data_IF_785203570994
#
_entry.id   IF_785203570994
#
_cell.length_a   1.000
_cell.length_b   1.000
_cell.length_c   1.000
_cell.angle_alpha   90.00
_cell.angle_beta   90.00
_cell.angle_gamma   90.00
#
_symmetry.space_group_name_H-M   'P 1'
#
loop_
_entity.id
_entity.type
_entity.pdbx_description
1 polymer ?
#
# COMPACT_ATOMS: atom_id res chain seq x y z
N UNK A 1 41.45 -65.49 16.27
CA UNK A 1 40.59 -64.99 17.83
C UNK A 1 41.09 -63.44 17.93
N UNK A 2 41.99 -63.12 17.08
CA UNK A 2 42.29 -61.68 17.86
C UNK A 2 41.74 -60.91 17.09
N UNK A 3 42.00 -60.77 15.72
CA UNK A 3 41.57 -60.28 14.40
C UNK A 3 39.88 -59.33 14.87
N UNK A 4 38.88 -60.66 14.89
CA UNK A 4 37.31 -60.38 15.08
C UNK A 4 36.70 -59.60 16.14
N UNK A 5 37.54 -59.40 17.35
CA UNK A 5 37.39 -58.66 18.12
C UNK A 5 37.29 -56.80 18.16
N UNK A 6 38.68 -56.54 17.43
CA UNK A 6 38.97 -55.42 17.01
C UNK A 6 37.82 -54.88 15.73
N UNK A 7 37.34 -55.40 15.00
CA UNK A 7 36.19 -55.00 14.12
C UNK A 7 35.02 -54.91 15.05
N UNK A 8 34.58 -55.59 15.77
CA UNK A 8 33.23 -55.62 16.46
C UNK A 8 33.58 -54.49 17.35
N UNK A 9 34.39 -54.04 18.13
CA UNK A 9 34.76 -53.15 19.05
C UNK A 9 34.35 -51.63 17.81
N UNK A 10 35.13 -51.94 16.91
CA UNK A 10 35.32 -50.64 15.48
C UNK A 10 33.67 -50.20 15.39
N UNK A 11 32.80 -51.02 14.97
CA UNK A 11 31.56 -51.18 14.42
C UNK A 11 31.00 -50.63 15.47
N UNK A 12 30.64 -50.63 16.83
CA UNK A 12 30.08 -50.75 18.42
C UNK A 12 30.35 -49.34 18.84
N UNK A 13 31.50 -48.51 18.21
CA UNK A 13 32.27 -47.44 18.60
C UNK A 13 31.01 -46.45 17.32
N UNK A 14 31.40 -46.81 15.92
CA UNK A 14 31.11 -46.17 14.71
C UNK A 14 29.13 -46.51 14.88
N UNK A 15 28.71 -47.17 15.14
CA UNK A 15 27.19 -46.97 15.85
C UNK A 15 26.63 -45.90 17.26
N UNK A 16 27.49 -46.01 17.84
CA UNK A 16 27.60 -44.64 19.00
C UNK A 16 27.94 -43.65 18.16
N UNK A 17 28.73 -43.41 17.21
CA UNK A 17 28.96 -42.08 16.85
C UNK A 17 28.02 -41.37 15.87
N UNK A 18 27.27 -42.52 15.25
CA UNK A 18 26.22 -41.96 14.20
C UNK A 18 24.91 -41.87 15.27
N UNK A 19 24.74 -42.59 16.45
CA UNK A 19 23.83 -42.83 17.30
C UNK A 19 23.45 -41.02 17.47
N UNK A 20 25.28 -40.63 18.37
CA UNK A 20 24.87 -39.20 18.74
C UNK A 20 25.19 -38.07 17.62
N UNK A 21 24.83 -37.88 16.26
CA UNK A 21 24.67 -37.16 15.59
C UNK A 21 23.34 -37.11 15.19
N UNK A 22 21.97 -38.05 15.80
CA UNK A 22 20.93 -37.83 15.05
C UNK A 22 19.97 -37.68 16.13
N UNK A 23 20.56 -37.29 17.32
CA UNK A 23 19.46 -36.70 18.42
C UNK A 23 19.68 -35.05 18.83
N UNK A 24 20.77 -34.16 17.67
CA UNK A 24 20.52 -32.83 17.70
C UNK A 24 19.35 -32.28 16.92
N UNK A 25 17.65 -32.77 18.25
CA UNK A 25 16.40 -32.36 17.92
C UNK A 25 16.74 -31.00 17.59
N UNK A 26 16.52 -30.41 16.14
CA UNK A 26 16.13 -28.99 16.03
C UNK A 26 15.34 -29.00 17.22
N UNK A 27 15.32 -27.78 17.89
CA UNK A 27 14.44 -27.67 19.15
C UNK A 27 13.45 -26.57 17.92
N UNK A 28 11.75 -27.14 17.33
CA UNK A 28 11.11 -27.10 16.36
C UNK A 28 10.99 -24.99 17.63
N UNK A 29 11.40 -24.64 16.59
CA UNK A 29 11.11 -23.13 16.96
C UNK A 29 9.73 -22.50 17.65
N UNK A 30 9.37 -21.98 18.56
CA UNK A 30 8.22 -21.42 19.04
C UNK A 30 7.01 -20.87 18.27
N UNK A 31 6.15 -21.62 17.98
CA UNK A 31 5.57 -20.96 17.11
C UNK A 31 4.84 -19.91 17.45
N UNK A 32 5.16 -18.72 16.08
CA UNK A 32 5.14 -17.23 16.62
C UNK A 32 3.59 -16.82 16.96
N UNK A 33 3.33 -15.97 18.40
CA UNK A 33 2.11 -15.53 18.98
C UNK A 33 2.07 -14.01 18.52
N UNK A 34 1.19 -14.06 18.68
CA UNK A 34 0.31 -12.05 18.29
C UNK A 34 0.83 -11.58 19.66
N UNK A 35 1.18 -10.55 18.79
CA UNK A 35 2.06 -9.65 19.74
C UNK A 35 0.81 -8.10 20.86
N UNK A 36 1.25 -8.46 22.04
CA UNK A 36 0.07 -7.46 22.20
C UNK A 36 -0.34 -6.25 22.20
N UNK A 37 -1.65 -5.92 22.38
CA UNK A 37 -2.34 -4.68 21.84
C UNK A 37 -1.55 -3.10 22.03
N UNK A 38 -0.72 -3.21 23.14
CA UNK A 38 0.11 -1.96 23.26
C UNK A 38 1.60 -2.79 23.50
N UNK A 39 2.14 -2.23 23.02
CA UNK A 39 3.61 -2.93 22.42
C UNK A 39 4.67 -2.57 23.22
N UNK A 40 5.93 -3.19 23.47
CA UNK A 40 6.72 -2.72 24.63
C UNK A 40 7.20 -1.61 24.46
N UNK A 41 7.41 -0.55 25.54
CA UNK A 41 8.01 0.28 25.51
C UNK A 41 6.81 1.52 25.44
N UNK A 42 5.67 0.94 24.79
CA UNK A 42 4.87 2.56 24.80
C UNK A 42 3.57 2.39 25.84
N UNK A 43 3.70 3.66 26.57
CA UNK A 43 2.33 3.65 27.30
C UNK A 43 0.96 3.36 27.00
N UNK A 44 -0.24 3.28 27.46
CA UNK A 44 -1.21 3.02 27.15
C UNK A 44 -1.86 4.33 26.77
N UNK A 45 -1.69 5.27 27.12
CA UNK A 45 -1.97 6.93 26.94
C UNK A 45 -1.55 7.19 26.01
N UNK A 46 -0.75 7.00 25.25
CA UNK A 46 -0.01 7.23 23.62
C UNK A 46 -0.43 6.88 22.52
N UNK A 47 -1.95 6.05 22.97
CA UNK A 47 -3.20 5.60 21.59
C UNK A 47 -4.18 6.82 22.04
N UNK A 48 -3.88 7.54 22.39
CA UNK A 48 -5.03 8.41 22.08
C UNK A 48 -4.03 9.44 21.42
N UNK A 49 -4.66 10.12 20.17
CA UNK A 49 -4.45 10.44 19.29
C UNK A 49 -4.08 12.32 19.91
N UNK A 50 -4.54 12.67 20.90
CA UNK A 50 -4.58 13.87 22.19
C UNK A 50 -3.09 13.67 22.61
N UNK A 51 -3.20 13.15 23.12
CA UNK A 51 -1.37 12.73 23.56
C UNK A 51 -0.47 13.32 22.55
N UNK A 52 -0.17 13.07 21.68
CA UNK A 52 0.69 13.43 20.72
C UNK A 52 0.60 14.96 20.34
N UNK A 53 -0.49 15.02 19.99
CA UNK A 53 -1.08 16.34 19.52
C UNK A 53 -0.57 17.49 20.35
N UNK A 54 -0.47 17.09 21.88
CA UNK A 54 0.09 17.88 22.77
C UNK A 54 1.07 17.79 23.29
N UNK A 55 2.19 17.45 22.34
CA UNK A 55 3.55 17.18 22.21
C UNK A 55 3.79 18.42 21.21
N UNK A 56 3.37 19.16 20.49
CA UNK A 56 3.49 20.11 19.67
C UNK A 56 2.78 21.75 19.85
N UNK A 57 3.72 22.36 20.21
CA UNK A 57 3.15 24.46 20.23
C UNK A 57 2.05 24.96 18.99
N UNK A 58 2.59 24.04 17.59
CA UNK A 58 2.51 24.71 16.07
C UNK A 58 1.16 23.18 15.66
N UNK A 59 0.30 22.57 17.12
CA UNK A 59 -0.19 21.25 16.14
C UNK A 59 -1.16 21.24 15.31
N UNK A 60 -2.28 22.62 15.22
CA UNK A 60 -2.98 22.90 14.67
C UNK A 60 -2.64 23.53 13.29
N UNK A 61 -1.20 24.50 13.59
CA UNK A 61 -1.28 25.34 12.31
C UNK A 61 -0.87 24.76 11.10
N UNK A 62 -1.68 25.33 9.62
CA UNK A 62 -1.32 25.24 8.71
C UNK A 62 -0.25 25.01 7.83
N UNK A 63 0.28 23.27 7.43
CA UNK A 63 1.52 23.52 7.22
C UNK A 63 1.96 23.66 5.42
N UNK A 64 0.67 23.15 5.01
CA UNK A 64 0.21 23.71 3.19
C UNK A 64 -1.20 24.05 3.71
N UNK A 65 -1.11 24.93 2.44
CA UNK A 65 -2.49 25.77 2.16
C UNK A 65 -2.86 24.69 1.14
N UNK A 66 -4.47 24.66 0.51
CA UNK A 66 -4.61 24.01 -0.85
C UNK A 66 -4.43 24.13 -1.80
N UNK A 67 -3.57 25.45 -2.35
CA UNK A 67 -2.66 25.82 -3.21
C UNK A 67 -1.43 25.31 -3.39
N UNK A 68 -0.66 25.39 -2.12
CA UNK A 68 0.57 24.99 -1.83
C UNK A 68 0.36 23.11 -2.23
N UNK A 69 -0.41 22.28 -1.63
CA UNK A 69 -0.92 20.98 -2.41
C UNK A 69 -0.84 20.94 -3.78
N UNK A 70 -1.83 21.56 -4.25
CA UNK A 70 -1.80 21.40 -5.82
C UNK A 70 -0.42 21.63 -6.33
N UNK A 71 0.42 22.79 -6.00
CA UNK A 71 1.68 22.96 -6.43
C UNK A 71 2.53 21.81 -6.39
N UNK A 72 2.63 20.84 -5.36
CA UNK A 72 2.97 20.00 -4.56
C UNK A 72 3.07 18.85 -5.55
N UNK A 73 1.18 18.55 -5.54
CA UNK A 73 1.21 17.20 -6.36
C UNK A 73 1.67 17.39 -8.03
N UNK A 74 1.60 19.01 -8.48
CA UNK A 74 1.93 18.67 -9.89
C UNK A 74 3.54 18.88 -10.02
N UNK A 75 4.14 19.19 -8.85
CA UNK A 75 5.55 18.67 -8.71
C UNK A 75 5.84 17.08 -9.05
N UNK A 76 5.41 16.73 -8.15
CA UNK A 76 5.16 14.92 -7.98
C UNK A 76 5.63 14.38 -9.45
N UNK A 77 4.17 14.71 -9.99
CA UNK A 77 3.72 14.31 -11.71
C UNK A 77 4.87 14.20 -12.39
N UNK A 78 5.52 15.49 -12.23
CA UNK A 78 6.65 15.78 -12.95
C UNK A 78 7.87 15.39 -12.94
N UNK A 79 7.72 14.94 -11.87
CA UNK A 79 9.53 14.75 -10.78
C UNK A 79 10.65 13.91 -11.74
N UNK A 80 11.28 13.87 -11.91
CA UNK A 80 12.43 13.01 -12.63
C UNK A 80 13.11 12.06 -11.69
N UNK A 81 13.03 11.10 -11.47
CA UNK A 81 13.28 10.06 -10.96
C UNK A 81 14.89 9.38 -11.01
N UNK A 82 16.02 10.15 -10.97
CA UNK A 82 17.49 9.64 -11.58
C UNK A 82 17.47 8.39 -10.56
N UNK A 83 18.13 7.49 -11.60
CA UNK A 83 18.60 6.84 -10.65
C UNK A 83 19.65 6.75 -10.44
N UNK A 84 20.58 7.37 -10.72
CA UNK A 84 22.36 7.65 -10.41
C UNK A 84 21.97 9.30 -10.21
N UNK A 85 23.26 9.68 -8.98
CA UNK A 85 23.30 11.18 -8.91
C UNK A 85 24.03 11.79 -10.28
N UNK A 86 24.54 13.03 -10.17
CA UNK A 86 25.83 13.33 -10.64
C UNK A 86 26.85 12.78 -10.87
N UNK A 87 27.35 12.08 -9.63
CA UNK A 87 28.34 11.23 -9.73
C UNK A 87 28.46 9.76 -9.59
N UNK A 88 27.05 9.06 -10.53
CA UNK A 88 27.17 7.95 -10.96
C UNK A 88 26.69 7.01 -9.70
N UNK A 89 26.31 7.48 -8.65
CA UNK A 89 26.10 6.83 -7.14
C UNK A 89 24.19 6.88 -7.35
N UNK A 90 24.12 5.51 -7.10
CA UNK A 90 22.51 5.07 -7.16
C UNK A 90 22.20 5.77 -5.70
N UNK A 91 21.19 5.81 -6.22
CA UNK A 91 19.97 6.42 -5.21
C UNK A 91 19.39 5.31 -4.06
N UNK A 92 19.74 5.13 -2.73
CA UNK A 92 19.76 3.93 -1.88
C UNK A 92 18.44 3.56 -2.15
N UNK A 93 17.32 4.22 -2.19
CA UNK A 93 16.09 4.18 -2.10
C UNK A 93 15.69 3.06 -3.58
N UNK A 94 16.38 3.46 -4.67
CA UNK A 94 16.65 2.62 -5.64
C UNK A 94 17.20 1.39 -5.61
N UNK A 95 17.51 1.10 -4.90
CA UNK A 95 19.09 0.20 -5.01
C UNK A 95 18.30 -1.33 -5.54
N UNK A 96 17.89 -1.86 -5.67
CA UNK A 96 16.89 -2.64 -5.85
C UNK A 96 16.28 -3.00 -7.58
N UNK A 97 15.78 -1.84 -8.17
CA UNK A 97 15.23 -1.75 -9.37
C UNK A 97 16.36 -1.72 -10.49
N UNK A 98 16.33 -2.51 -11.66
CA UNK A 98 16.96 -2.33 -12.22
C UNK A 98 16.73 -1.00 -13.26
N UNK A 99 17.61 -0.79 -13.93
CA UNK A 99 17.73 0.61 -14.51
C UNK A 99 16.44 0.49 -15.99
N UNK A 100 15.78 -0.45 -16.37
CA UNK A 100 15.23 -0.44 -17.77
C UNK A 100 13.57 -1.81 -17.36
N UNK A 101 13.67 -2.16 -16.18
CA UNK A 101 12.32 -3.18 -16.24
C UNK A 101 11.28 -2.88 -15.00
N UNK A 102 11.36 -1.62 -14.11
CA UNK A 102 10.22 -1.50 -13.02
C UNK A 102 9.59 0.09 -13.27
N UNK A 103 10.01 0.80 -14.21
CA UNK A 103 9.81 2.37 -13.90
C UNK A 103 8.30 2.25 -14.36
N UNK A 104 7.83 1.30 -15.10
CA UNK A 104 6.72 1.18 -15.71
C UNK A 104 5.39 0.39 -14.65
N UNK A 105 5.43 -0.24 -13.55
CA UNK A 105 5.18 -0.56 -12.49
C UNK A 105 5.54 0.92 -11.40
N UNK A 106 5.96 1.44 -11.17
CA UNK A 106 6.06 1.84 -10.23
C UNK A 106 6.21 3.41 -10.76
N UNK A 107 4.89 4.07 -10.95
CA UNK A 107 4.98 5.56 -11.75
C UNK A 107 4.38 6.75 -10.23
N UNK A 108 4.99 7.72 -10.77
CA UNK A 108 4.69 8.91 -10.39
C UNK A 108 3.04 8.95 -10.44
N UNK A 109 2.25 10.01 -9.66
CA UNK A 109 0.73 10.00 -9.88
C UNK A 109 0.64 10.58 -11.47
N UNK A 110 -0.22 9.74 -11.78
CA UNK A 110 -0.96 10.06 -13.52
C UNK A 110 -2.39 10.34 -13.34
N UNK A 111 -2.69 11.58 -14.41
CA UNK A 111 -4.22 12.33 -14.45
C UNK A 111 -4.36 11.32 -15.41
N UNK A 112 -5.32 10.01 -15.69
CA UNK A 112 -6.05 8.97 -16.49
C UNK A 112 -6.84 9.97 -17.54
N UNK A 113 -7.60 11.02 -17.31
CA UNK A 113 -8.15 11.63 -18.21
C UNK A 113 -7.46 13.13 -18.81
N UNK A 114 -6.21 12.92 -18.50
CA UNK A 114 -5.51 14.13 -19.47
C UNK A 114 -4.52 12.91 -20.30
N UNK A 115 -4.61 11.70 -20.49
CA UNK A 115 -3.68 11.07 -21.23
C UNK A 115 -4.66 11.01 -22.59
N UNK A 116 -3.90 11.27 -23.82
CA UNK A 116 -3.88 11.30 -24.78
C UNK A 116 -5.32 10.17 -24.73
N UNK A 117 -5.76 10.50 -26.83
CA UNK A 117 -7.00 9.13 -26.32
C UNK A 117 -6.52 8.34 -27.20
N UNK A 118 -5.48 7.71 -28.40
CA UNK A 118 -4.73 7.09 -28.99
C UNK A 118 -2.92 6.62 -28.02
N UNK A 119 -2.28 5.66 -28.37
CA UNK A 119 -1.23 5.76 -28.04
C UNK A 119 -0.46 4.48 -28.87
N UNK A 120 0.66 4.51 -28.96
CA UNK A 120 0.98 3.11 -29.54
C UNK A 120 1.42 2.28 -28.12
N UNK A 121 1.24 0.77 -28.82
CA UNK A 121 1.56 -0.15 -27.98
C UNK A 121 2.82 -0.63 -27.37
N UNK A 122 3.40 0.03 -27.72
CA UNK A 122 4.89 -0.25 -27.60
C UNK A 122 5.57 -0.55 -26.21
N UNK A 123 4.77 0.40 -25.09
CA UNK A 123 4.32 0.45 -23.71
C UNK A 123 3.99 -0.85 -22.75
N UNK A 124 2.73 -0.82 -23.68
CA UNK A 124 1.73 -1.76 -23.12
C UNK A 124 2.57 -3.56 -23.18
N UNK A 125 2.82 -3.75 -24.78
CA UNK A 125 3.72 -4.77 -24.95
C UNK A 125 4.80 -5.09 -24.30
N UNK A 126 5.51 -3.74 -23.86
CA UNK A 126 7.44 -4.44 -22.69
C UNK A 126 6.01 -4.56 -21.42
N UNK A 127 5.38 -3.73 -20.92
CA UNK A 127 4.82 -4.39 -19.78
C UNK A 127 4.22 -6.08 -19.57
N UNK A 128 2.86 -6.20 -20.23
CA UNK A 128 3.15 -8.02 -20.67
C UNK A 128 4.07 -8.29 -20.33
N UNK A 129 5.17 -8.39 -21.80
CA UNK A 129 6.24 -9.39 -21.79
C UNK A 129 7.18 -9.16 -19.94
N UNK A 130 7.03 -8.07 -19.42
CA UNK A 130 7.79 -8.24 -18.31
C UNK A 130 7.21 -8.90 -17.23
N UNK A 131 5.58 -8.80 -17.37
CA UNK A 131 4.79 -9.64 -16.62
C UNK A 131 4.75 -11.42 -16.56
N UNK A 132 5.05 -11.46 -17.97
CA UNK A 132 5.02 -12.89 -18.43
C UNK A 132 6.70 -13.00 -17.55
N UNK A 133 7.87 -12.57 -17.91
CA UNK A 133 9.04 -12.84 -17.61
C UNK A 133 9.29 -12.92 -16.19
N UNK A 134 8.03 -12.14 -15.40
CA UNK A 134 7.69 -12.45 -13.71
C UNK A 134 7.58 -14.01 -13.25
N UNK A 135 6.31 -13.78 -13.88
CA UNK A 135 5.56 -15.46 -13.70
C UNK A 135 6.41 -16.31 -13.92
N UNK A 136 7.56 -16.55 -14.66
CA UNK A 136 8.62 -17.36 -14.96
C UNK A 136 9.61 -17.60 -14.15
N UNK A 137 9.98 -16.28 -13.47
CA UNK A 137 11.06 -15.85 -12.85
C UNK A 137 11.07 -16.73 -11.35
N UNK A 138 9.99 -17.40 -10.91
CA UNK A 138 10.11 -18.01 -9.37
C UNK A 138 8.97 -18.93 -9.76
N UNK A 139 8.77 -20.13 -8.31
CA UNK A 139 7.85 -20.88 -8.28
C UNK A 139 6.58 -19.97 -7.34
N UNK A 140 5.47 -20.03 -8.07
CA UNK A 140 3.95 -19.81 -7.15
C UNK A 140 3.41 -20.68 -6.46
N UNK A 141 2.28 -20.07 -5.63
CA UNK A 141 1.85 -21.29 -5.05
C UNK A 141 0.33 -20.89 -5.08
N UNK A 142 -0.53 -21.57 -4.98
CA UNK A 142 -1.54 -21.38 -5.17
C UNK A 142 -2.41 -20.95 -3.42
N UNK A 143 -3.65 -20.47 -3.54
CA UNK A 143 -3.99 -20.66 -1.45
C UNK A 143 -4.27 -22.29 -0.83
N UNK A 144 -4.01 -23.00 -1.73
CA UNK A 144 -3.73 -24.38 -0.92
C UNK A 144 -2.38 -25.01 -0.82
N UNK A 145 -1.45 -24.25 -1.33
CA UNK A 145 -0.11 -24.47 -1.55
C UNK A 145 0.62 -25.49 -2.22
N UNK A 146 -0.22 -25.24 -3.73
CA UNK A 146 -0.10 -26.03 -5.01
C UNK A 146 0.92 -25.47 -5.42
N UNK A 147 1.97 -25.91 -6.21
CA UNK A 147 2.58 -24.86 -7.24
C UNK A 147 1.69 -24.51 -8.36
N UNK A 148 1.99 -23.39 -8.99
CA UNK A 148 1.09 -23.17 -10.30
C UNK A 148 2.38 -24.02 -11.03
N UNK A 149 0.87 -24.99 -11.78
CA UNK A 149 1.55 -25.89 -13.21
C UNK A 149 2.55 -24.48 -14.38
N UNK A 150 3.03 -25.32 -15.26
CA UNK A 150 3.38 -24.49 -16.49
C UNK A 150 2.35 -24.36 -17.54
N UNK A 151 0.95 -25.21 -17.36
CA UNK A 151 -0.32 -25.38 -17.90
C UNK A 151 -0.78 -23.72 -17.45
N UNK A 152 -0.79 -23.49 -16.29
CA UNK A 152 -1.57 -22.76 -15.27
C UNK A 152 -0.98 -21.51 -15.82
N UNK A 153 0.24 -20.96 -15.90
CA UNK A 153 0.77 -20.39 -16.26
C UNK A 153 0.97 -19.86 -17.42
N UNK A 154 0.76 -20.78 -18.61
CA UNK A 154 0.53 -20.51 -19.55
C UNK A 154 -0.99 -19.96 -20.16
N UNK A 155 -1.87 -20.60 -19.67
CA UNK A 155 -3.44 -20.32 -19.56
C UNK A 155 -3.65 -18.93 -19.16
N UNK A 156 -3.07 -18.47 -17.96
CA UNK A 156 -2.72 -17.00 -17.94
C UNK A 156 -1.76 -16.26 -18.66
N UNK A 157 -1.33 -16.33 -19.43
CA UNK A 157 -0.44 -15.98 -20.43
C UNK A 157 -1.25 -15.71 -21.75
N UNK A 158 -2.19 -16.70 -21.95
CA UNK A 158 -3.05 -16.51 -23.07
C UNK A 158 -4.03 -16.08 -22.54
N UNK A 159 -4.54 -15.52 -21.36
CA UNK A 159 -5.40 -14.68 -20.77
C UNK A 159 -5.28 -13.61 -21.12
N UNK A 160 -3.89 -13.04 -20.90
CA UNK A 160 -3.39 -11.61 -21.47
C UNK A 160 -4.18 -11.04 -22.36
N UNK A 161 -4.45 -12.01 -23.21
CA UNK A 161 -4.58 -11.52 -25.04
C UNK A 161 -3.56 -11.11 -25.80
N UNK A 162 -1.95 -11.00 -25.79
CA UNK A 162 -0.93 -10.00 -26.41
C UNK A 162 -1.04 -9.83 -27.45
N UNK A 163 -1.49 -11.11 -28.41
CA UNK A 163 -1.81 -11.45 -29.98
C UNK A 163 -3.21 -10.13 -30.39
N UNK A 164 -3.79 -9.86 -29.15
CA UNK A 164 -5.02 -8.77 -29.83
C UNK A 164 -4.80 -7.40 -29.51
N UNK A 165 -3.47 -7.29 -29.06
CA UNK A 165 -2.91 -5.66 -28.77
C UNK A 165 -2.75 -4.99 -29.85
N UNK A 166 -3.76 -4.06 -30.39
CA UNK A 166 -3.21 -3.19 -31.64
C UNK A 166 -2.14 -2.56 -31.88
N UNK A 167 -1.50 -2.05 -32.96
CA UNK A 167 -0.15 -1.10 -33.08
C UNK A 167 -0.30 0.02 -32.45
N UNK A 168 -2.09 1.09 -32.60
CA UNK A 168 -2.45 1.74 -31.89
C UNK A 168 -3.70 1.77 -31.19
N UNK A 169 -3.05 1.75 -29.31
CA UNK A 169 -4.24 1.64 -28.74
C UNK A 169 -5.49 2.92 -28.88
N UNK A 170 -6.70 2.35 -29.04
CA UNK A 170 -7.82 3.32 -28.59
C UNK A 170 -8.15 3.42 -27.29
N UNK A 171 -7.77 4.05 -26.27
CA UNK A 171 -7.98 4.37 -25.11
C UNK A 171 -10.10 4.63 -24.75
N UNK A 172 -10.15 3.83 -24.07
CA UNK A 172 -11.19 3.69 -23.65
C UNK A 172 -11.33 4.06 -22.18
N UNK A 173 -12.29 5.23 -21.51
CA UNK A 173 -12.28 5.85 -19.84
C UNK A 173 -13.48 5.32 -19.07
N UNK A 174 -13.57 5.46 -18.07
CA UNK A 174 -14.19 4.62 -16.92
C UNK A 174 -13.94 5.80 -15.58
N UNK A 175 -14.74 5.29 -15.13
CA UNK A 175 -14.55 5.62 -13.66
C UNK A 175 -14.62 4.54 -12.66
N UNK A 176 -14.00 4.20 -11.59
CA UNK A 176 -14.34 3.14 -10.53
C UNK A 176 -15.49 3.28 -10.15
N UNK A 177 -16.82 2.07 -9.65
CA UNK A 177 -18.02 1.83 -9.02
C UNK A 177 -18.13 1.34 -7.60
N UNK A 178 -16.72 0.46 -7.31
CA UNK A 178 -16.90 -0.18 -6.27
C UNK A 178 -15.22 -0.16 -5.80
N UNK A 179 -14.79 -0.56 -4.77
CA UNK A 179 -13.62 -0.86 -4.32
C UNK A 179 -13.19 -2.31 -4.81
N UNK A 180 -11.75 -2.33 -6.18
CA UNK A 180 -11.21 -3.08 -6.59
C UNK A 180 -9.99 -3.70 -6.67
N UNK A 181 -9.47 -4.45 -6.43
CA UNK A 181 -8.67 -5.26 -6.34
C UNK A 181 -7.89 -5.55 -7.77
N UNK A 182 -6.60 -4.85 -8.10
CA UNK A 182 -5.39 -4.69 -9.07
C UNK A 182 -4.47 -5.44 -9.07
N UNK A 183 -4.91 -5.89 -10.47
CA UNK A 183 -3.53 -7.79 -10.38
C UNK A 183 -2.51 -7.46 -11.64
N UNK A 184 -1.11 -8.20 -11.02
CA UNK A 184 -0.75 -8.43 -12.53
C UNK A 184 -1.01 -9.32 -13.69
N UNK A 185 -2.16 -10.24 -13.15
CA UNK A 185 -2.78 -10.92 -14.31
C UNK A 185 -3.95 -10.82 -14.23
N UNK A 186 -4.56 -11.20 -15.34
CA UNK A 186 -5.97 -10.88 -15.46
C UNK A 186 -6.45 -12.94 -14.77
N UNK A 187 -6.31 -12.21 -13.52
CA UNK A 187 -6.89 -13.39 -12.63
C UNK A 187 -7.32 -12.99 -11.36
N UNK A 188 -8.54 -13.98 -10.63
CA UNK A 188 -8.58 -13.51 -9.06
C UNK A 188 -7.86 -14.51 -8.10
N UNK A 189 -7.10 -15.66 -9.00
CA UNK A 189 -5.97 -16.67 -8.16
C UNK A 189 -4.66 -15.76 -7.21
N UNK A 190 -4.81 -16.51 -6.62
CA UNK A 190 -2.94 -15.67 -5.55
C UNK A 190 -1.76 -16.59 -6.02
N UNK A 191 -0.71 -15.91 -6.14
CA UNK A 191 0.41 -16.39 -6.03
C UNK A 191 1.16 -16.05 -4.99
N UNK A 192 1.43 -16.74 -4.64
CA UNK A 192 2.19 -16.51 -2.98
C UNK A 192 3.62 -17.06 -2.86
N UNK A 193 4.50 -17.13 -2.54
CA UNK A 193 5.65 -18.00 -2.39
C UNK A 193 5.80 -18.87 -1.57
N UNK A 194 6.70 -20.03 -1.18
CA UNK A 194 6.78 -20.89 -0.46
C UNK A 194 7.21 -20.24 0.75
N UNK A 195 7.74 -19.39 1.35
CA UNK A 195 8.28 -18.65 2.35
C UNK A 195 7.37 -17.32 3.13
N UNK A 196 6.70 -16.65 1.75
CA UNK A 196 5.66 -15.64 2.74
C UNK A 196 4.31 -16.25 2.20
N UNK A 197 3.64 -17.12 2.06
CA UNK A 197 2.22 -17.36 1.95
C UNK A 197 1.68 -16.61 2.40
N UNK A 198 1.37 -15.51 2.99
CA UNK A 198 0.47 -14.60 3.19
C UNK A 198 0.97 -12.98 2.05
N UNK A 199 1.87 -12.97 1.34
CA UNK A 199 1.78 -12.24 0.24
C UNK A 199 1.41 -12.80 -0.64
N UNK A 200 0.19 -12.35 -1.28
CA UNK A 200 -0.16 -12.57 -3.00
C UNK A 200 0.84 -11.60 -3.96
N UNK A 201 2.18 -12.36 -4.26
CA UNK A 201 2.89 -11.18 -5.36
C UNK A 201 1.79 -11.00 -6.41
N UNK A 202 0.35 -11.26 -7.19
CA UNK A 202 -0.19 -11.25 -8.21
C UNK A 202 -1.24 -9.67 -7.75
N UNK A 203 -1.36 -9.92 -6.46
CA UNK A 203 -1.89 -8.13 -5.81
C UNK A 203 -0.71 -6.81 -5.69
N UNK A 204 -1.08 -6.20 -6.57
CA UNK A 204 -0.61 -4.96 -6.74
C UNK A 204 -1.12 -4.10 -5.80
N UNK A 205 -2.77 -3.43 -5.80
CA UNK A 205 -2.93 -2.51 -5.14
C UNK A 205 -4.81 -2.91 -4.97
N UNK A 206 -5.26 -1.79 -4.21
CA UNK A 206 -6.81 -1.90 -4.24
C UNK A 206 -6.74 -0.05 -4.65
N UNK A 207 -8.10 0.08 -6.14
CA UNK A 207 -8.31 0.86 -6.46
C UNK A 207 -10.25 1.51 -5.66
N UNK A 208 -10.41 2.77 -5.23
CA UNK A 208 -11.40 2.48 -4.90
C UNK A 208 -11.94 3.30 -5.57
N UNK A 209 -13.79 3.69 -4.67
CA UNK A 209 -14.50 4.13 -6.09
C UNK A 209 -14.32 5.77 -6.61
N UNK A 210 -14.83 6.52 -7.37
CA UNK A 210 -14.36 7.82 -7.98
C UNK A 210 -13.28 7.67 -8.19
N UNK A 211 -12.29 6.93 -8.55
CA UNK A 211 -10.83 6.94 -9.07
C UNK A 211 -11.17 6.86 -10.79
N UNK A 212 -10.44 7.71 -11.42
CA UNK A 212 -10.82 7.75 -12.99
C UNK A 212 -10.10 6.23 -13.66
N UNK A 213 -10.43 6.10 -14.65
CA UNK A 213 -9.40 4.85 -15.52
C UNK A 213 -9.18 5.07 -16.75
N UNK A 214 -7.58 4.50 -17.64
CA UNK A 214 -7.80 5.01 -18.73
C UNK A 214 -7.70 3.57 -18.98
N UNK A 215 -8.91 2.97 -19.57
CA UNK A 215 -8.62 1.27 -20.29
C UNK A 215 -7.71 1.23 -21.78
N UNK A 216 -6.70 0.52 -21.48
CA UNK A 216 -5.64 -0.12 -22.20
C UNK A 216 -5.32 -0.92 -23.27
N UNK A 217 -6.57 -2.54 -22.65
CA UNK A 217 -6.10 -3.87 -22.99
C UNK A 217 -7.49 -4.50 -22.38
N UNK A 218 -7.98 -5.25 -23.10
CA UNK A 218 -8.82 -6.57 -22.54
C UNK A 218 -8.54 -8.09 -22.38
N UNK A 219 -8.51 -8.65 -21.24
CA UNK A 219 -8.58 -9.91 -21.40
C UNK A 219 -9.10 -10.69 -22.41
N UNK A 220 -8.71 -12.14 -22.71
CA UNK A 220 -9.22 -13.10 -23.95
C UNK A 220 -10.57 -13.25 -23.44
N UNK A 221 -10.73 -14.23 -21.92
CA UNK A 221 -12.54 -14.38 -21.38
C UNK A 221 -13.35 -12.77 -21.52
N UNK A 222 -12.43 -12.00 -21.73
CA UNK A 222 -13.31 -10.55 -21.08
C UNK A 222 -14.00 -10.17 -19.79
N UNK A 223 -13.29 -10.81 -18.60
CA UNK A 223 -13.38 -10.79 -17.72
C UNK A 223 -12.77 -9.51 -17.06
N UNK A 224 -11.41 -9.23 -17.88
CA UNK A 224 -10.83 -8.44 -16.76
C UNK A 224 -10.32 -6.71 -17.87
N UNK A 225 -9.85 -5.79 -17.46
CA UNK A 225 -9.52 -4.75 -17.98
C UNK A 225 -8.02 -4.31 -17.63
N UNK A 226 -7.04 -4.42 -18.46
CA UNK A 226 -5.67 -3.47 -18.52
C UNK A 226 -6.08 -2.46 -18.65
N UNK A 227 -5.21 -1.75 -16.95
CA UNK A 227 -6.10 0.17 -17.02
C UNK A 227 -4.62 0.66 -16.59
N UNK A 228 -4.84 1.82 -16.63
CA UNK A 228 -4.13 3.19 -15.82
C UNK A 228 -4.62 3.73 -14.76
N UNK A 229 -4.82 3.74 -13.66
CA UNK A 229 -5.31 4.46 -12.82
C UNK A 229 -4.68 5.51 -12.11
N UNK A 230 -4.69 6.50 -11.56
CA UNK A 230 -3.91 7.65 -10.95
C UNK A 230 -2.59 7.12 -10.31
N UNK A 231 -2.71 5.98 -9.62
CA UNK A 231 -1.03 5.49 -9.03
C UNK A 231 -0.66 4.75 -9.30
N UNK A 232 -1.41 3.71 -9.93
CA UNK A 232 -0.82 2.25 -10.55
C UNK A 232 -1.66 1.90 -11.83
N UNK A 233 -1.10 0.58 -12.47
CA UNK A 233 -1.70 0.35 -13.83
C UNK A 233 -1.59 -1.60 -13.37
N UNK A 234 -2.50 -2.11 -14.03
CA UNK A 234 -2.29 -3.44 -13.86
C UNK A 234 -3.77 -3.69 -14.45
N UNK A 235 -4.39 -5.50 -14.29
CA UNK A 235 -5.63 -5.91 -14.67
C UNK A 235 -6.93 -5.73 -13.17
N UNK A 236 -8.01 -5.34 -13.95
CA UNK A 236 -8.59 -4.88 -12.61
C UNK A 236 -10.32 -5.57 -13.34
N UNK A 237 -11.26 -6.36 -13.10
CA UNK A 237 -12.10 -7.13 -13.06
C UNK A 237 -13.38 -6.02 -13.88
N UNK A 238 -13.42 -5.81 -15.06
CA UNK A 238 -14.96 -5.74 -15.62
C UNK A 238 -16.26 -4.68 -14.64
N UNK A 239 -16.40 -5.51 -13.91
CA UNK A 239 -17.88 -5.36 -13.11
C UNK A 239 -17.18 -4.02 -11.85
N UNK A 240 -16.15 -3.70 -11.90
CA UNK A 240 -15.44 -2.78 -11.49
C UNK A 240 -15.71 -1.55 -11.41
N UNK A 241 -15.85 -1.37 -13.07
CA UNK A 241 -15.26 -0.07 -13.94
C UNK A 241 -16.63 0.30 -14.65
N UNK A 242 -16.99 1.42 -14.90
CA UNK A 242 -18.24 1.59 -15.89
C UNK A 242 -17.63 2.89 -16.63
N UNK A 243 -17.94 2.44 -18.22
CA UNK A 243 -16.91 3.09 -19.14
C UNK A 243 -18.30 4.35 -19.32
N UNK A 244 -16.78 5.67 -19.45
CA UNK A 244 -17.68 7.06 -20.19
C UNK A 244 -17.00 7.57 -20.73
N UNK A 245 -17.61 8.41 -21.49
CA UNK A 245 -16.47 9.61 -21.94
C UNK A 245 -15.43 10.32 -20.72
N UNK A 246 -14.47 11.05 -21.15
CA UNK A 246 -13.95 12.01 -20.58
C UNK A 246 -14.13 12.96 -19.39
N UNK A 247 -15.40 13.79 -20.45
CA UNK A 247 -16.39 14.65 -19.82
C UNK A 247 -17.18 14.44 -18.28
N UNK A 248 -18.01 13.24 -18.90
CA UNK A 248 -18.61 12.43 -18.17
C UNK A 248 -17.88 11.84 -16.59
N UNK A 249 -16.93 11.33 -16.81
CA UNK A 249 -15.87 11.18 -15.62
C UNK A 249 -15.58 11.95 -14.74
N UNK A 250 -14.93 13.13 -15.47
CA UNK A 250 -14.85 14.49 -14.88
C UNK A 250 -15.79 14.86 -13.72
N UNK A 251 -16.72 15.09 -14.41
CA UNK A 251 -18.34 15.50 -13.50
C UNK A 251 -18.13 14.64 -12.19
N UNK A 252 -17.58 13.13 -11.93
CA UNK A 252 -17.72 13.20 -10.45
C UNK A 252 -16.64 12.70 -10.16
N UNK A 253 -15.38 12.66 -11.00
CA UNK A 253 -14.03 12.53 -9.76
C UNK A 253 -13.10 13.83 -9.64
N UNK A 254 -13.81 15.01 -10.25
CA UNK A 254 -13.57 16.86 -10.03
C UNK A 254 -14.27 17.54 -9.72
N UNK A 255 -15.21 17.19 -9.13
CA UNK A 255 -16.71 17.66 -8.04
C UNK A 255 -15.91 17.90 -6.99
N UNK A 256 -15.59 19.57 -7.12
CA UNK A 256 -14.94 20.16 -5.81
C UNK A 256 -16.38 19.99 -4.49
N UNK A 257 -17.29 19.82 -4.75
CA UNK A 257 -18.26 19.60 -3.71
C UNK A 257 -18.49 18.07 -3.24
N UNK A 258 -17.42 17.48 -2.36
CA UNK A 258 -17.87 15.88 -2.17
C UNK A 258 -17.86 15.81 -0.60
N UNK A 259 -18.40 14.86 -0.02
CA UNK A 259 -18.19 13.95 0.97
C UNK A 259 -17.10 13.01 0.96
N UNK A 260 -16.21 12.94 1.87
CA UNK A 260 -14.71 12.09 2.41
C UNK A 260 -15.27 11.01 3.67
N UNK A 261 -15.19 9.74 3.24
CA UNK A 261 -15.04 8.68 4.46
C UNK A 261 -14.42 8.84 5.10
N UNK A 262 -14.32 9.32 6.76
CA UNK A 262 -13.12 9.20 7.69
C UNK A 262 -13.22 7.84 8.64
N UNK A 263 -13.92 7.33 8.72
CA UNK A 263 -13.87 5.71 9.35
C UNK A 263 -13.13 4.79 7.81
N UNK A 264 -12.92 4.05 8.61
CA UNK A 264 -12.40 2.60 7.82
C UNK A 264 -13.35 1.76 7.09
N UNK A 265 -14.61 1.90 7.24
CA UNK A 265 -15.73 1.83 6.30
C UNK A 265 -17.28 1.86 6.83
N UNK A 266 -18.14 2.82 5.78
CA UNK A 266 -19.29 3.48 6.09
C UNK A 266 -19.69 2.59 5.38
N UNK A 267 -21.26 1.96 5.72
CA UNK A 267 -21.97 1.68 4.40
C UNK A 267 -22.84 2.81 4.06
N UNK A 268 -23.18 2.48 2.48
CA UNK A 268 -23.81 3.31 1.93
C UNK A 268 -25.60 2.10 1.16
N UNK A 269 -26.60 2.87 1.10
CA UNK A 269 -27.95 2.68 1.34
C UNK A 269 -29.00 3.45 -0.38
N UNK A 270 -29.50 2.20 -0.74
CA UNK A 270 -30.30 2.93 -1.27
C UNK A 270 -31.64 4.34 -1.05
N UNK A 271 -32.03 4.07 0.14
CA UNK A 271 -33.46 4.74 0.76
C UNK A 271 -32.63 5.04 1.74
N UNK A 272 -33.58 6.73 1.95
CA UNK A 272 -33.24 7.32 3.73
C UNK A 272 -33.34 6.73 4.86
N UNK A 273 -34.43 5.02 4.47
CA UNK A 273 -34.42 4.59 6.17
C UNK A 273 -33.39 3.95 6.09
N UNK A 274 -32.35 3.34 5.66
CA UNK A 274 -31.03 2.75 5.75
C UNK A 274 -31.09 1.30 5.74
N UNK A 275 -32.35 0.96 5.03
CA UNK A 275 -32.51 -0.79 4.80
C UNK A 275 -31.93 -1.29 3.57
N UNK A 276 -32.11 -1.00 3.00
CA UNK A 276 -31.49 -1.57 1.32
C UNK A 276 -30.02 -1.41 0.99
N UNK A 277 -29.38 -1.65 1.86
CA UNK A 277 -27.56 -1.68 1.97
C UNK A 277 -27.17 -1.81 0.40
N UNK A 278 -26.36 -0.86 -0.55
CA UNK A 278 -25.50 -1.12 -1.62
C UNK A 278 -24.01 -1.33 -1.31
N UNK A 279 -23.72 -0.77 -0.95
CA UNK A 279 -22.01 -0.76 -1.37
C UNK A 279 -21.20 -0.13 0.41
N UNK A 280 -19.70 -0.81 0.47
CA UNK A 280 -19.24 -0.02 1.43
C UNK A 280 -18.39 1.55 0.24
N UNK A 281 -18.16 2.13 2.12
CA UNK A 281 -17.50 3.42 1.33
C UNK A 281 -16.41 3.54 2.19
N UNK A 282 -15.14 3.41 1.73
CA UNK A 282 -13.70 3.09 2.31
C UNK A 282 -13.43 4.46 2.62
N UNK A 283 -12.07 4.47 3.85
CA UNK A 283 -11.36 5.53 4.17
C UNK A 283 -10.68 6.14 3.06
N UNK A 284 -10.73 7.73 3.13
CA UNK A 284 -10.43 8.33 2.25
C UNK A 284 -11.28 8.61 1.26
N UNK A 285 -12.21 7.87 0.50
CA UNK A 285 -12.91 8.02 -0.59
C UNK A 285 -13.70 8.96 -0.73
N UNK A 286 -14.13 9.24 -1.70
CA UNK A 286 -14.76 10.88 -2.13
C UNK A 286 -15.88 10.21 -2.59
N UNK A 287 -17.60 10.92 -2.87
CA UNK A 287 -18.39 11.23 -3.65
C UNK A 287 -18.91 12.16 -3.85
N UNK A 288 -19.34 12.48 -4.71
CA UNK A 288 -20.09 14.06 -4.91
C UNK A 288 -21.41 14.61 -3.86
N UNK A 289 -21.50 14.58 -3.24
CA UNK A 289 -21.84 15.64 -2.17
C UNK A 289 -23.09 16.29 -2.70
N UNK A 290 -24.90 15.85 -3.00
CA UNK A 290 -25.68 16.27 -2.64
C UNK A 290 -26.32 16.94 -2.16
N UNK A 291 -26.38 16.70 -0.54
CA UNK A 291 -26.89 17.47 0.61
C UNK A 291 -26.53 16.78 1.79
N UNK A 292 -26.52 17.59 2.87
CA UNK A 292 -25.83 16.88 4.07
C UNK A 292 -27.22 17.59 4.65
N UNK A 293 -27.76 16.57 5.87
CA UNK A 293 -28.93 17.14 6.94
C UNK A 293 -28.74 16.37 8.03
N UNK A 294 -29.35 16.71 9.39
CA UNK A 294 -29.45 16.00 10.18
C UNK A 294 -29.61 14.23 10.26
N UNK A 295 -31.00 13.97 9.42
CA UNK A 295 -31.15 12.66 8.92
C UNK A 295 -30.15 11.77 8.06
N UNK A 296 -29.46 12.54 7.11
CA UNK A 296 -28.94 12.02 6.34
C UNK A 296 -27.72 12.36 5.13
N UNK A 297 -26.65 12.05 5.30
CA UNK A 297 -25.87 12.44 4.07
C UNK A 297 -26.47 11.87 2.37
N UNK A 298 -26.25 12.89 1.54
CA UNK A 298 -26.91 12.14 0.35
C UNK A 298 -25.86 12.46 -0.73
N UNK A 299 -25.32 11.44 -1.27
CA UNK A 299 -24.19 11.14 -2.27
C UNK A 299 -25.01 11.03 -3.76
N UNK A 300 -23.87 11.12 -5.13
CA UNK A 300 -24.36 10.73 -6.29
C UNK A 300 -23.48 9.96 -5.87
N UNK A 301 -23.76 8.58 -6.17
CA UNK A 301 -23.42 7.14 -6.26
C UNK A 301 -22.98 7.08 -7.71
N UNK A 302 -21.87 6.65 -8.59
CA UNK A 302 -21.38 5.94 -9.69
C UNK A 302 -21.85 4.51 -10.10
N UNK A 303 -22.53 3.87 -10.73
CA UNK A 303 -22.68 2.71 -10.54
C UNK A 303 -22.70 1.95 -12.54
N UNK A 304 -22.15 0.83 -12.88
CA UNK A 304 -22.00 0.07 -13.98
C UNK A 304 -23.43 -0.48 -14.42
N UNK A 305 -24.02 0.01 -15.29
CA UNK A 305 -25.04 -0.26 -15.78
C UNK A 305 -24.72 -1.80 -16.65
N UNK A 306 -25.78 -2.88 -16.83
CA UNK A 306 -25.90 -3.76 -17.93
C UNK A 306 -25.15 -3.56 -19.07
N UNK A 307 -25.42 -2.75 -19.64
CA UNK A 307 -24.72 -2.23 -20.83
C UNK A 307 -22.72 -1.72 -20.52
N UNK A 308 -22.20 -1.77 -19.29
CA UNK A 308 -20.90 -1.28 -19.19
C UNK A 308 -20.45 -0.19 -18.88
N UNK A 309 -22.02 0.67 -19.23
CA UNK A 309 -22.06 1.90 -18.97
C UNK A 309 -21.68 2.83 -17.91
N UNK A 310 -21.38 4.43 -17.34
CA UNK A 310 -21.65 4.44 -16.71
C UNK A 310 -23.11 5.08 -16.41
N UNK A 311 -23.80 4.74 -15.17
CA UNK A 311 -25.16 5.10 -14.36
C UNK A 311 -24.48 6.09 -13.13
N UNK A 312 -25.51 7.09 -12.99
CA UNK A 312 -25.54 7.02 -11.05
C UNK A 312 -26.82 7.28 -11.06
N UNK A 313 -26.91 7.36 -9.23
CA UNK A 313 -28.09 7.32 -8.36
C UNK A 313 -27.98 8.11 -7.07
N UNK A 314 -28.76 8.30 -6.34
CA UNK A 314 -28.92 8.60 -4.85
C UNK A 314 -28.06 7.68 -3.76
N UNK A 315 -26.71 7.61 -3.55
CA UNK A 315 -26.34 7.17 -2.02
C UNK A 315 -26.99 7.16 -0.87
N UNK A 316 -27.36 6.86 0.20
CA UNK A 316 -27.61 7.74 1.82
C UNK A 316 -26.69 6.92 2.29
N UNK A 317 -25.83 7.83 3.23
CA UNK A 317 -25.30 7.61 4.28
C UNK A 317 -25.86 7.74 5.56
N UNK A 318 -25.66 7.17 6.61
CA UNK A 318 -26.17 7.83 7.90
C UNK A 318 -25.86 9.03 8.35
N UNK A 319 -26.10 10.12 9.48
CA UNK A 319 -25.69 11.37 9.68
C UNK A 319 -24.96 11.27 10.88
N UNK A 320 -25.01 10.11 11.46
CA UNK A 320 -23.69 9.86 12.74
C UNK A 320 -23.04 8.73 12.56
N UNK A 321 -22.19 9.04 11.12
CA UNK A 321 -20.91 8.11 10.61
C UNK A 321 -20.03 9.75 10.74
N UNK A 322 -18.60 9.25 10.73
CA UNK A 322 -17.50 10.25 10.26
C UNK A 322 -17.70 10.47 9.46
N UNK A 323 -17.65 11.23 7.91
CA UNK A 323 -17.05 12.01 7.09
C UNK A 323 -17.21 13.05 7.48
N UNK A 324 -15.83 13.90 6.34
CA UNK A 324 -15.76 14.90 6.54
C UNK A 324 -16.87 15.64 4.69
N UNK A 325 -16.79 17.03 4.56
CA UNK A 325 -17.27 17.87 3.59
C UNK A 325 -15.93 18.44 3.13
N UNK A 326 -15.17 18.09 1.34
CA UNK A 326 -14.02 18.81 1.28
C UNK A 326 -12.38 17.49 2.28
N UNK A 327 -11.75 18.28 1.64
CA UNK A 327 -10.27 17.46 2.27
C UNK A 327 -10.21 18.42 3.85
N UNK A 328 -9.20 17.70 4.51
CA UNK A 328 -9.08 18.27 5.86
C UNK A 328 -8.05 19.27 5.75
N UNK A 329 -7.86 20.32 6.61
CA UNK A 329 -6.44 20.94 6.49
C UNK A 329 -4.93 20.62 6.73
N UNK A 330 -4.26 20.63 6.29
CA UNK A 330 -3.15 19.78 6.33
C UNK A 330 -2.79 20.62 7.43
N UNK A 331 -2.79 19.98 9.03
CA UNK A 331 -1.94 20.31 9.80
C UNK A 331 -1.61 19.18 10.93
N UNK A 332 -0.13 19.18 11.54
CA UNK A 332 0.04 17.97 12.36
C UNK A 332 -0.93 17.37 12.98
N UNK A 333 -1.49 17.90 13.70
CA UNK A 333 -3.02 17.62 14.41
C UNK A 333 -3.75 16.81 13.61
N UNK A 334 -4.65 16.81 12.34
CA UNK A 334 -5.29 16.47 11.36
C UNK A 334 -4.69 15.43 11.12
N UNK A 335 -3.14 14.89 10.53
CA UNK A 335 -2.40 13.92 10.18
C UNK A 335 -2.38 13.11 10.93
N UNK A 336 -2.06 13.54 12.43
CA UNK A 336 -2.47 12.68 13.94
C UNK A 336 -3.84 11.75 13.91
N UNK A 337 -4.45 12.49 13.59
CA UNK A 337 -6.23 11.93 14.17
C UNK A 337 -6.58 11.52 13.25
N UNK A 338 -6.06 11.51 12.15
CA UNK A 338 -6.41 10.59 10.94
C UNK A 338 -5.96 9.03 10.98
N UNK A 339 -4.50 9.34 11.11
CA UNK A 339 -3.33 8.33 11.13
C UNK A 339 -4.06 7.37 12.78
N UNK A 340 -4.35 7.65 13.49
CA UNK A 340 -5.13 7.32 14.83
C UNK A 340 -6.36 6.37 14.43
N UNK A 341 -7.28 6.97 13.35
CA UNK A 341 -8.77 6.26 13.27
C UNK A 341 -8.00 5.13 12.51
N UNK A 342 -6.95 4.44 12.20
CA UNK A 342 -6.65 3.47 11.38
C UNK A 342 -5.69 2.40 12.42
N UNK A 343 -5.44 3.00 13.68
CA UNK A 343 -4.69 1.58 14.98
C UNK A 343 -5.16 0.63 15.21
N UNK A 344 -4.68 -0.26 14.81
CA UNK A 344 -4.82 -1.80 14.98
C UNK A 344 -5.39 -2.48 13.83
N UNK A 345 -5.49 -1.79 13.02
CA UNK A 345 -6.36 -2.13 11.49
C UNK A 345 -5.24 -3.51 11.37
N UNK A 346 -5.47 -4.50 10.48
CA UNK A 346 -4.56 -5.20 10.31
C UNK A 346 -4.10 -5.18 9.00
N UNK A 347 -2.90 -5.76 8.70
CA UNK A 347 -2.41 -5.41 7.54
C UNK A 347 -2.72 -6.13 6.46
N UNK A 348 -2.56 -5.50 5.26
CA UNK A 348 -2.85 -6.68 3.65
C UNK A 348 -2.38 -5.97 2.76
N UNK A 349 -1.28 -7.26 2.36
CA UNK A 349 -0.46 -7.19 1.32
C UNK A 349 -1.09 -6.57 0.11
N UNK A 350 -0.74 -5.68 -0.32
CA UNK A 350 -1.38 -4.78 -2.00
C UNK A 350 -2.73 -4.45 -1.48
N UNK A 351 -2.87 -3.90 -0.17
CA UNK A 351 -4.10 -4.04 0.26
C UNK A 351 -5.20 -4.91 -0.06
N UNK A 352 -5.33 -5.79 0.10
CA UNK A 352 -6.05 -6.72 0.09
C UNK A 352 -7.17 -7.28 1.19
N UNK A 353 -8.22 -7.63 1.44
CA UNK A 353 -9.26 -7.80 2.71
C UNK A 353 -9.93 -7.06 3.13
N UNK A 354 -9.76 -6.09 2.17
CA UNK A 354 -10.11 -4.46 2.56
C UNK A 354 -9.36 -3.64 3.80
N UNK A 355 -7.83 -4.53 3.60
CA UNK A 355 -7.20 -3.77 4.56
C UNK A 355 -5.79 -2.89 3.98
N UNK A 356 -4.66 -2.73 4.30
CA UNK A 356 -3.96 -1.94 4.14
C UNK A 356 -2.69 -2.08 3.99
N UNK A 357 -1.29 -2.24 3.24
CA UNK A 357 -0.21 -2.12 3.53
C UNK A 357 0.25 -0.74 4.19
N UNK A 358 2.08 -0.92 4.10
CA UNK A 358 2.43 0.84 4.84
C UNK A 358 2.40 1.45 3.97
N UNK A 359 2.52 1.29 2.70
CA UNK A 359 2.35 2.76 1.72
C UNK A 359 0.38 3.13 1.52
N UNK A 360 0.18 1.69 1.47
CA UNK A 360 -1.26 1.89 1.39
C UNK A 360 -2.28 2.74 2.27
N UNK A 361 -1.54 2.51 3.73
CA UNK A 361 -1.65 3.09 4.85
C UNK A 361 -1.76 5.04 4.76
N UNK A 362 -0.43 4.94 4.33
CA UNK A 362 -0.42 6.38 4.37
C UNK A 362 -0.74 6.67 3.27
N UNK A 363 -1.08 6.64 2.32
CA UNK A 363 -1.68 7.25 1.16
C UNK A 363 -3.36 7.48 1.29
N UNK A 364 -3.97 6.69 2.08
CA UNK A 364 -5.49 7.11 2.21
C UNK A 364 -5.65 7.99 3.12
N UNK A 365 -4.39 8.06 3.82
CA UNK A 365 -4.43 9.17 4.91
C UNK A 365 -3.48 10.77 4.41
N UNK A 366 -2.66 10.65 3.57
CA UNK A 366 -2.28 11.76 3.00
C UNK A 366 -3.45 12.11 1.92
N UNK A 367 -4.12 11.24 1.21
CA UNK A 367 -5.88 11.39 0.26
C UNK A 367 -6.70 12.67 1.33
N UNK A 368 -6.51 12.47 2.53
CA UNK A 368 -7.88 13.68 3.54
C UNK A 368 -6.92 14.49 3.07
N UNK A 369 -6.28 14.86 2.88
CA UNK A 369 -5.35 16.68 2.92
C UNK A 369 -5.73 16.64 1.49
N UNK A 370 -6.10 15.89 0.15
CA UNK A 370 -5.32 15.99 -1.21
C UNK A 370 -4.52 15.96 -1.59
N UNK A 371 -3.48 15.29 -0.91
CA UNK A 371 -1.68 14.81 -1.27
C UNK A 371 -2.25 14.00 -2.10
N UNK A 372 -1.27 13.54 -3.50
CA UNK A 372 -1.56 12.67 -3.86
C UNK A 372 0.10 12.32 -4.67
N UNK A 373 0.32 11.30 -3.77
CA UNK A 373 1.75 10.54 -3.94
C UNK A 373 1.84 9.12 -4.75
N UNK A 374 2.79 8.34 -5.08
CA UNK A 374 2.88 6.79 -6.05
C UNK A 374 2.78 5.90 -4.95
N UNK A 375 2.50 4.99 -5.24
CA UNK A 375 1.51 3.94 -4.81
C UNK A 375 2.62 3.04 -3.94
N UNK A 376 3.92 3.09 -4.26
CA UNK A 376 5.25 2.14 -3.38
C UNK A 376 5.73 3.51 -2.55
N UNK A 377 6.60 2.60 -1.53
CA UNK A 377 7.51 3.58 -0.91
C UNK A 377 8.53 4.32 -1.06
N UNK A 378 9.17 4.10 -2.04
CA UNK A 378 10.07 4.66 -2.47
C UNK A 378 9.11 5.66 -3.54
N UNK A 379 8.44 6.02 -4.12
CA UNK A 379 7.93 7.05 -4.43
C UNK A 379 7.39 8.03 -3.73
N UNK A 380 6.67 7.36 -2.57
CA UNK A 380 6.33 8.33 -1.35
C UNK A 380 7.21 8.99 -0.90
N UNK A 381 8.73 8.39 -0.51
CA UNK A 381 9.61 8.99 -0.04
C UNK A 381 10.32 10.24 -0.42
N UNK A 382 10.73 9.73 -2.20
CA UNK A 382 11.18 10.79 -3.16
C UNK A 382 9.66 11.81 -3.57
N UNK A 383 8.57 11.83 -2.93
CA UNK A 383 7.90 12.94 -3.50
C UNK A 383 8.42 14.04 -3.00
N UNK A 384 8.47 14.66 -2.08
CA UNK A 384 8.91 15.38 -1.54
C UNK A 384 10.42 15.78 -1.93
N UNK A 385 11.19 17.16 -1.70
CA UNK A 385 12.42 17.46 -1.38
C UNK A 385 13.07 17.78 0.14
N UNK A 386 12.12 18.02 0.61
CA UNK A 386 12.85 17.94 2.21
C UNK A 386 13.19 16.69 2.51
N UNK A 387 14.48 15.94 2.71
CA UNK A 387 14.89 14.47 2.59
C UNK A 387 16.18 14.52 3.18
N UNK A 388 15.95 13.64 4.77
CA UNK A 388 17.61 13.60 5.16
C UNK A 388 18.05 11.74 5.10
N UNK A 389 18.99 11.73 4.79
CA UNK A 389 19.42 10.35 4.35
C UNK A 389 20.13 9.81 5.45
N UNK A 390 19.81 9.32 6.47
CA UNK A 390 20.42 8.81 7.88
C UNK A 390 21.75 7.99 7.39
N UNK A 391 22.65 8.70 7.99
CA UNK A 391 23.90 7.72 8.05
C UNK A 391 24.25 6.93 9.05
N UNK A 392 24.11 5.40 8.27
CA UNK A 392 24.09 4.63 8.93
C UNK A 392 25.43 4.02 9.95
N UNK A 393 26.71 4.73 9.42
CA UNK A 393 27.93 4.50 9.84
C UNK A 393 28.04 5.28 11.73
N UNK A 394 27.11 6.23 12.14
CA UNK A 394 26.43 6.61 13.33
C UNK A 394 26.27 5.25 14.18
N UNK A 395 26.12 5.85 15.50
CA UNK A 395 25.61 5.19 16.85
C UNK A 395 23.92 4.97 17.26
N UNK A 396 23.63 4.28 17.31
CA UNK A 396 22.39 4.33 17.61
C UNK A 396 21.75 5.51 18.64
N UNK A 397 22.67 6.25 19.36
CA UNK A 397 22.39 7.37 19.97
C UNK A 397 22.40 8.22 19.21
N UNK A 398 23.48 8.70 18.29
CA UNK A 398 23.63 9.47 17.26
C UNK A 398 22.46 9.74 16.57
N UNK A 399 22.13 8.19 15.95
CA UNK A 399 20.66 8.41 14.82
C UNK A 399 19.84 8.65 15.99
N UNK A 400 19.47 8.02 16.90
CA UNK A 400 18.15 8.97 17.96
C UNK A 400 18.31 10.52 17.83
N UNK A 401 19.49 10.93 18.55
CA UNK A 401 19.67 12.53 18.75
C UNK A 401 19.71 13.36 17.20
N UNK A 402 19.89 12.82 16.07
CA UNK A 402 19.27 13.45 14.57
C UNK A 402 17.98 13.27 14.67
N UNK A 403 17.05 12.04 14.34
CA UNK A 403 15.85 11.91 14.09
C UNK A 403 14.59 12.56 15.32
N UNK A 404 15.40 12.80 16.43
CA UNK A 404 14.33 13.63 17.54
C UNK A 404 14.66 14.83 17.30
N UNK A 405 15.11 15.12 16.15
CA UNK A 405 15.26 17.00 15.62
C UNK A 405 14.14 17.38 14.96
N UNK A 406 13.64 16.07 13.91
CA UNK A 406 12.62 16.40 12.96
C UNK A 406 11.50 16.70 13.10
N UNK A 407 10.88 16.71 12.33
CA UNK A 407 9.22 17.69 12.40
C UNK A 407 8.37 16.37 12.29
N UNK A 408 7.73 15.64 13.71
CA UNK A 408 6.60 14.40 13.94
C UNK A 408 6.15 14.90 13.59
N UNK A 409 4.85 14.02 13.11
CA UNK A 409 3.93 14.39 12.65
C UNK A 409 3.11 14.88 11.44
N UNK A 410 4.52 15.08 10.43
CA UNK A 410 4.18 15.44 9.22
C UNK A 410 5.51 14.81 8.28
N UNK A 411 6.00 14.00 9.32
CA UNK A 411 7.48 12.82 8.90
C UNK A 411 6.78 11.40 8.21
N UNK A 412 7.44 11.24 7.20
CA UNK A 412 7.65 9.55 6.89
C UNK A 412 8.59 9.61 6.91
N UNK A 413 9.27 7.84 6.90
CA UNK A 413 10.55 7.40 7.09
C UNK A 413 9.93 5.72 6.21
N UNK A 414 11.48 5.62 5.99
CA UNK A 414 11.35 3.84 5.40
C UNK A 414 12.86 4.03 4.92
N UNK A 415 12.79 2.56 3.99
CA UNK A 415 13.85 2.24 3.25
C UNK A 415 12.73 1.68 1.85
N UNK A 416 13.85 1.00 1.31
CA UNK A 416 13.21 0.40 -0.07
C UNK A 416 12.12 -1.15 0.50
N UNK A 417 10.85 -1.05 -0.17
CA UNK A 417 10.43 -1.94 0.53
C UNK A 417 9.44 -1.52 1.58
N UNK A 418 9.42 -0.69 2.58
CA UNK A 418 9.11 0.03 3.58
C UNK A 418 8.79 1.40 3.91
N UNK A 419 7.86 1.50 4.61
CA UNK A 419 7.31 2.95 4.84
C UNK A 419 6.28 2.76 6.07
N UNK A 420 6.87 3.87 7.30
CA UNK A 420 6.95 4.00 8.42
C UNK A 420 6.52 5.51 9.10
N UNK A 421 5.74 6.07 9.61
CA UNK A 421 5.00 7.02 9.86
C UNK A 421 5.61 7.51 11.48
N UNK A 422 6.33 8.85 11.24
CA UNK A 422 7.19 9.42 12.49
C UNK A 422 6.04 10.11 13.25
N UNK A 423 5.68 9.71 14.79
CA UNK A 423 5.18 10.36 15.46
C UNK A 423 5.16 11.57 16.28
N UNK A 424 7.36 11.34 16.55
CA UNK A 424 8.12 12.68 17.11
C UNK A 424 8.23 12.09 18.51
N UNK A 425 8.75 13.12 19.28
CA UNK A 425 9.30 12.69 20.46
C UNK A 425 8.46 12.74 21.58
N UNK A 426 7.94 12.03 22.79
CA UNK A 426 6.78 11.72 23.60
C UNK A 426 7.11 12.85 24.69
N UNK A 427 6.24 13.05 25.67
CA UNK A 427 6.74 13.33 27.07
C UNK A 427 8.06 12.73 27.83
N UNK A 428 8.13 11.90 27.44
CA UNK A 428 8.88 10.70 28.42
C UNK A 428 10.56 11.02 27.41
N UNK A 429 10.80 12.14 26.80
CA UNK A 429 11.92 12.07 25.85
C UNK A 429 12.01 11.64 24.63
N UNK A 430 11.65 9.84 24.50
CA UNK A 430 12.13 9.32 23.90
C UNK A 430 10.92 9.24 22.45
N UNK A 431 11.66 8.97 21.38
CA UNK A 431 11.00 8.70 19.83
C UNK A 431 10.51 7.92 19.17
N UNK A 432 9.09 8.10 18.70
CA UNK A 432 8.15 6.83 18.42
C UNK A 432 7.84 6.75 16.91
N UNK A 433 7.15 5.92 16.72
CA UNK A 433 6.74 5.65 14.90
C UNK A 433 5.60 4.79 15.00
N UNK A 434 5.20 4.60 13.72
CA UNK A 434 3.61 4.10 14.15
C UNK A 434 3.76 2.94 12.50
N UNK A 435 3.86 2.37 12.34
CA UNK A 435 3.63 1.75 11.10
C UNK A 435 3.17 0.72 11.14
N UNK A 436 1.74 0.20 9.73
CA UNK A 436 1.73 -0.68 9.29
C UNK A 436 2.58 -1.91 8.52
N UNK A 437 2.64 -3.25 8.83
CA UNK A 437 3.50 -4.31 8.76
C UNK A 437 2.92 -5.16 9.28
N UNK A 438 3.26 -7.27 8.86
CA UNK A 438 3.40 -7.99 8.81
C UNK A 438 5.03 -8.40 9.75
N UNK A 439 5.46 -7.25 10.61
CA UNK A 439 7.07 -7.50 11.24
C UNK A 439 6.47 -7.97 12.84
N UNK A 440 7.73 -8.29 13.25
CA UNK A 440 7.23 -9.14 14.46
C UNK A 440 8.28 -8.34 15.24
N UNK A 441 8.41 -8.65 17.00
CA UNK A 441 9.92 -8.75 17.47
C UNK A 441 10.11 -9.99 18.20
N UNK A 442 11.19 -10.10 18.92
CA UNK A 442 11.85 -11.40 19.51
C UNK A 442 11.77 -10.78 21.13
N UNK A 443 11.43 -11.49 21.87
CA UNK A 443 11.39 -11.31 23.41
C UNK A 443 11.75 -12.73 23.96
N UNK A 444 13.25 -12.93 24.34
CA UNK A 444 13.83 -14.19 24.47
C UNK A 444 13.70 -14.96 23.66
N UNK A 445 13.51 -16.33 23.26
CA UNK A 445 13.33 -17.11 22.07
C UNK A 445 11.77 -16.84 21.79
N UNK A 446 10.73 -16.58 22.14
CA UNK A 446 9.80 -16.30 21.45
C UNK A 446 9.58 -15.14 20.53
N UNK A 447 9.12 -15.18 19.55
CA UNK A 447 8.22 -14.26 17.85
C UNK A 447 7.14 -14.09 18.50
N UNK A 448 6.89 -12.35 18.67
CA UNK A 448 5.71 -11.73 18.49
C UNK A 448 4.82 -11.58 17.17
N UNK A 449 3.98 -11.68 16.58
CA UNK A 449 4.13 -10.99 14.79
C UNK A 449 2.69 -10.08 15.22
N UNK A 450 3.06 -8.72 14.95
CA UNK A 450 2.40 -7.69 14.98
C UNK A 450 1.20 -7.06 14.41
N UNK A 451 1.56 -7.66 12.98
CA UNK A 451 0.76 -7.48 12.07
C UNK A 451 -0.29 -6.86 11.88
N UNK A 452 -0.27 -5.34 12.33
CA UNK A 452 -1.11 -4.64 12.25
C UNK A 452 -0.57 -3.01 12.40
N UNK A 453 -1.14 -1.89 12.35
CA UNK A 453 -1.06 -0.66 12.60
C UNK A 453 -0.66 -0.31 13.79
N UNK A 454 0.80 -0.36 13.74
CA UNK A 454 0.99 -0.06 15.57
C UNK A 454 1.39 1.06 15.73
N UNK A 455 2.16 1.50 17.40
CA UNK A 455 2.92 2.01 17.99
C UNK A 455 3.92 1.67 18.13
N UNK A 456 5.33 1.81 17.67
CA UNK A 456 6.44 1.52 18.53
C UNK A 456 7.74 2.34 18.85
N UNK A 457 8.06 2.10 20.24
CA UNK A 457 9.59 2.84 20.42
C UNK A 457 11.02 2.66 19.44
N UNK A 458 11.46 4.03 19.17
CA UNK A 458 13.04 3.89 18.62
C UNK A 458 13.37 2.87 18.90
N UNK A 459 14.18 2.28 19.89
CA UNK A 459 14.91 1.31 20.74
C UNK A 459 14.21 -0.18 19.88
N UNK A 460 13.06 -0.19 20.69
CA UNK A 460 12.56 -1.64 19.94
C UNK A 460 12.10 -1.79 18.22
N UNK A 461 12.31 -0.49 17.48
CA UNK A 461 12.24 -0.54 16.16
C UNK A 461 13.32 -1.25 14.99
N UNK A 462 14.13 -2.12 15.36
CA UNK A 462 15.63 -2.34 14.85
C UNK A 462 15.11 -1.81 13.27
N UNK A 463 14.03 -1.93 12.74
CA UNK A 463 13.90 -2.09 11.35
C UNK A 463 14.10 -0.62 10.74
N UNK A 464 13.71 0.63 11.40
CA UNK A 464 13.79 2.00 10.76
C UNK A 464 14.88 2.58 10.97
N UNK A 465 15.62 2.18 12.20
CA UNK A 465 16.73 3.03 12.54
C UNK A 465 18.00 2.52 12.29
N UNK A 466 18.51 1.09 12.54
CA UNK A 466 19.48 0.21 11.79
C UNK A 466 19.61 -0.17 10.21
N UNK A 467 18.52 0.17 9.85
CA UNK A 467 18.83 0.03 8.29
C UNK A 467 18.53 1.43 7.57
N UNK A 468 19.17 1.05 6.13
CA UNK A 468 18.94 2.06 5.13
C UNK A 468 17.58 3.03 5.38
N UNK A 469 17.87 4.41 5.83
CA UNK A 469 16.69 5.07 6.26
C UNK A 469 16.60 6.27 5.64
N UNK A 470 15.89 6.53 4.97
CA UNK A 470 15.18 7.91 4.82
C UNK A 470 14.14 8.60 4.92
N UNK A 471 14.29 9.96 6.09
CA UNK A 471 13.05 10.88 6.60
C UNK A 471 12.46 11.59 5.13
N UNK A 472 11.38 11.86 5.46
CA UNK A 472 10.87 12.20 4.27
C UNK A 472 9.80 14.23 4.85
N UNK A 473 9.94 15.06 4.89
CA UNK A 473 8.89 15.70 5.41
C UNK A 473 7.92 16.42 4.50
N UNK A 474 6.60 16.20 4.42
CA UNK A 474 5.54 17.11 3.86
C UNK A 474 5.57 18.56 4.13
N UNK A 475 6.07 19.23 3.45
CA UNK A 475 6.34 20.71 3.43
C UNK A 475 6.25 21.38 1.81
N UNK A 476 6.08 22.34 1.75
CA UNK A 476 6.48 23.88 0.83
C UNK A 476 7.86 23.75 0.83
#
# INVERSE_FOLDING_TARGET
MKTFKIITLALLVLCLSVSAVVFAQDKEKPKPLHAPLVLPGVDPEMRNPEYWISTYDDAEDIVMTPEDIEEFNAKVRTKKILFKDRFGKRDPLLGNYKDKHNIGLFMHPILPLELPETTSSDSLDTWLEENTEYLYSRDFYDSRNATWSEQMKQELIDNMNLDAVPDVIERRFGVIVKRADMRLYPTSAAGFSETLWELDFFQTTAVYITNPVAILHESADGAFYYVQTPIARGWMSVDTIAIASKKKVRKIVEDKNFLMASEDRISIFADPSFKTFIQYYYFSSTLPLIKQTDKANIVKLPYRKLDGTLGTTKGYIKPDVDVHAGYYPFSKANVIRQMFKLIDAPYGWGDQFNKRDCSGTQRVVQKCFGITTGRWPNFVLLASDHRLYLDQRKSEEEKIDIVSKLEGGITWTGSSGHLVYYLGKAKNGKIYFMHQGGWGYDEGDQHYFVNRLAINEAHHDFYTINRPTVFTTFRK
#
